data_IF_669334713603
#
_entry.id   IF_669334713603
#
_cell.length_a   1.000
_cell.length_b   1.000
_cell.length_c   1.000
_cell.angle_alpha   90.00
_cell.angle_beta   90.00
_cell.angle_gamma   90.00
#
_symmetry.space_group_name_H-M   'P 1'
#
loop_
_entity.id
_entity.type
_entity.pdbx_description
1 polymer ?
#
# COMPACT_ATOMS: atom_id res chain seq x y z
N UNK A 1 4.76 20.00 16.90
CA UNK A 1 4.50 19.54 15.60
C UNK A 1 5.07 18.56 14.74
N UNK A 2 4.63 17.66 15.70
CA UNK A 2 4.76 15.89 15.65
C UNK A 2 4.00 15.23 14.71
N UNK A 3 2.90 15.84 14.75
CA UNK A 3 2.06 14.64 13.84
C UNK A 3 2.08 14.85 12.24
N UNK A 4 3.09 15.89 12.01
CA UNK A 4 3.13 15.85 10.51
C UNK A 4 4.26 14.47 10.09
N UNK A 5 5.15 14.34 10.99
CA UNK A 5 6.00 13.42 10.68
C UNK A 5 5.88 12.23 11.18
N UNK A 6 4.70 11.94 12.05
CA UNK A 6 4.25 10.91 12.65
C UNK A 6 2.83 10.07 11.21
N UNK A 7 2.58 11.33 10.82
CA UNK A 7 1.95 11.07 9.27
C UNK A 7 2.72 10.69 8.30
N UNK A 8 3.94 11.07 8.14
CA UNK A 8 5.28 10.92 6.97
C UNK A 8 5.60 9.68 7.00
N UNK A 9 5.78 9.03 8.74
CA UNK A 9 6.06 7.99 8.93
C UNK A 9 5.02 6.66 8.38
N UNK A 10 3.86 7.20 9.35
CA UNK A 10 2.59 6.08 8.87
C UNK A 10 2.54 6.17 6.97
N UNK A 11 2.54 6.83 6.37
CA UNK A 11 2.33 6.88 4.90
C UNK A 11 3.32 5.84 4.32
N UNK A 12 5.01 6.17 4.84
CA UNK A 12 5.89 5.12 4.43
C UNK A 12 5.47 3.79 4.91
N UNK A 13 5.07 3.28 6.14
CA UNK A 13 4.86 2.20 6.34
C UNK A 13 3.32 1.16 5.78
N UNK A 14 2.51 2.60 5.29
CA UNK A 14 1.57 2.09 4.41
C UNK A 14 1.65 1.57 3.06
N UNK A 15 2.79 2.72 2.66
CA UNK A 15 3.46 2.18 1.24
C UNK A 15 4.61 0.31 1.52
N UNK A 16 4.66 0.44 2.46
CA UNK A 16 5.87 -0.87 2.37
C UNK A 16 4.62 -1.80 2.38
N UNK A 17 3.38 -2.34 3.47
CA UNK A 17 2.37 -3.00 3.58
C UNK A 17 1.67 -3.05 2.24
N UNK A 18 1.29 -1.82 1.20
CA UNK A 18 1.15 -2.38 0.21
C UNK A 18 1.51 -2.81 -0.65
N UNK A 19 2.79 -3.36 -0.55
CA UNK A 19 3.63 -3.96 -1.64
C UNK A 19 3.80 -5.64 -1.42
N UNK A 20 4.02 -5.56 -0.12
CA UNK A 20 3.70 -6.84 0.78
C UNK A 20 2.43 -7.69 0.65
N UNK A 21 1.48 -6.96 1.35
CA UNK A 21 0.16 -7.67 0.93
C UNK A 21 -0.36 -7.87 -0.69
N UNK A 22 0.14 -7.10 -1.60
CA UNK A 22 0.19 -7.38 -3.02
C UNK A 22 1.15 -8.48 -3.75
N UNK A 23 2.23 -8.71 -3.06
CA UNK A 23 3.77 -9.66 -3.02
C UNK A 23 3.16 -11.24 -2.55
N UNK A 24 2.12 -10.83 -1.41
CA UNK A 24 1.57 -12.33 -0.76
C UNK A 24 0.49 -12.20 -1.65
N UNK A 25 -0.59 -11.79 -1.98
CA UNK A 25 -1.92 -12.05 -2.03
C UNK A 25 -1.14 -13.18 -4.04
N UNK A 26 -0.38 -12.31 -4.61
CA UNK A 26 0.10 -12.38 -5.80
C UNK A 26 0.45 -13.31 -5.44
N UNK A 27 1.62 -14.03 -4.77
CA UNK A 27 1.91 -15.39 -4.21
C UNK A 27 1.23 -16.34 -4.27
N UNK A 28 0.32 -16.34 -3.44
CA UNK A 28 -0.53 -17.16 -3.14
C UNK A 28 -1.54 -17.53 -3.97
N UNK A 29 -1.76 -16.64 -5.12
CA UNK A 29 -2.67 -16.49 -6.29
C UNK A 29 -2.00 -17.59 -7.49
N UNK A 30 -0.78 -17.13 -7.26
CA UNK A 30 0.22 -18.12 -8.14
C UNK A 30 0.60 -19.41 -7.99
N UNK A 31 0.05 -20.24 -6.91
CA UNK A 31 -0.20 -21.51 -6.69
C UNK A 31 -1.59 -21.83 -6.97
N UNK A 32 -2.41 -21.17 -7.14
CA UNK A 32 -3.71 -21.34 -7.57
C UNK A 32 -4.29 -21.85 -9.10
N UNK A 33 -5.13 -22.19 -9.08
CA UNK A 33 -5.88 -22.38 -10.37
C UNK A 33 -6.00 -20.87 -10.95
N UNK A 34 -6.40 -19.83 -10.29
CA UNK A 34 -6.84 -18.93 -10.72
C UNK A 34 -5.65 -17.30 -10.67
N UNK A 35 -4.65 -17.60 -11.03
CA UNK A 35 -3.99 -16.73 -10.96
C UNK A 35 -4.26 -14.79 -11.68
N UNK A 36 -5.24 -15.18 -12.15
CA UNK A 36 -5.60 -13.76 -12.75
C UNK A 36 -6.41 -13.76 -12.23
N UNK A 37 -7.29 -14.05 -11.33
CA UNK A 37 -8.37 -13.16 -9.87
C UNK A 37 -7.48 -12.79 -8.96
N UNK A 38 -6.66 -13.13 -8.92
CA UNK A 38 -5.45 -13.46 -7.36
C UNK A 38 -4.85 -12.08 -7.80
N UNK A 39 -4.11 -12.02 -9.56
CA UNK A 39 -3.19 -10.85 -9.97
C UNK A 39 -4.37 -9.62 -9.87
N UNK A 40 -5.72 -9.39 -10.09
CA UNK A 40 -6.22 -8.53 -9.83
C UNK A 40 -6.57 -8.19 -8.30
N UNK A 41 -6.97 -9.13 -7.60
CA UNK A 41 -7.42 -8.59 -5.83
C UNK A 41 -5.86 -7.77 -6.17
N UNK A 42 -4.69 -8.81 -5.79
CA UNK A 42 -3.27 -8.43 -5.45
C UNK A 42 -3.51 -6.71 -5.64
N UNK A 43 -3.62 -6.52 -7.27
CA UNK A 43 -3.42 -4.84 -7.82
C UNK A 43 -4.83 -3.82 -7.00
N UNK A 44 -5.92 -4.78 -6.43
CA UNK A 44 -6.82 -3.95 -6.15
C UNK A 44 -6.30 -3.41 -4.40
N UNK A 45 -5.71 -4.29 -3.94
CA UNK A 45 -5.69 -3.92 -2.57
C UNK A 45 -4.54 -3.19 -2.53
N UNK A 46 -3.47 -3.40 -3.52
CA UNK A 46 -2.40 -2.40 -3.55
C UNK A 46 -2.87 -0.80 -3.70
N UNK A 47 -3.64 -1.18 -4.63
CA UNK A 47 -4.13 0.11 -5.24
C UNK A 47 -4.88 1.18 -3.75
N UNK A 48 -5.76 0.88 -3.03
CA UNK A 48 -5.91 1.21 -1.74
C UNK A 48 -5.48 1.25 -0.95
N UNK A 49 -4.44 0.43 -0.58
CA UNK A 49 -3.21 1.10 0.77
C UNK A 49 -2.24 1.99 0.09
N UNK A 50 -2.10 1.91 -0.85
CA UNK A 50 -1.13 3.20 -1.88
C UNK A 50 -1.83 4.56 -1.55
N UNK A 51 -2.99 4.32 -1.96
CA UNK A 51 -3.77 5.81 -1.73
C UNK A 51 -3.84 6.13 -0.61
N UNK A 52 -4.15 5.52 0.21
CA UNK A 52 -3.92 6.01 1.55
C UNK A 52 -2.83 7.05 1.82
N UNK A 53 -1.72 5.83 1.35
CA UNK A 53 -0.52 6.24 1.95
C UNK A 53 -0.01 7.87 1.39
N UNK A 54 -0.51 8.20 -0.06
CA UNK A 54 -0.88 9.29 -0.57
C UNK A 54 -1.40 10.51 -0.06
N UNK A 55 -2.68 10.43 0.34
CA UNK A 55 -3.36 11.32 1.30
C UNK A 55 -2.68 11.63 2.37
N UNK A 56 -2.01 10.92 3.19
CA UNK A 56 -1.56 11.10 3.96
C UNK A 56 -0.40 11.53 3.82
N UNK A 57 0.66 11.77 2.72
CA UNK A 57 2.13 12.26 2.20
C UNK A 57 1.37 13.82 1.82
N UNK A 58 0.28 13.79 1.27
CA UNK A 58 -0.25 14.98 0.95
C UNK A 58 -0.75 15.90 2.10
N UNK A 59 -1.31 15.65 2.90
CA UNK A 59 -1.75 15.62 3.92
C UNK A 59 -0.75 16.35 4.88
N UNK A 60 0.70 15.92 4.98
CA UNK A 60 1.52 16.15 5.66
C UNK A 60 2.06 17.33 5.51
N UNK A 61 2.05 17.69 3.93
CA UNK A 61 2.41 18.62 3.37
C UNK A 61 4.08 18.57 3.01
N UNK A 62 5.09 19.20 1.96
CA UNK A 62 6.06 19.22 1.78
C UNK A 62 6.94 19.64 2.93
N UNK A 63 8.06 18.60 2.61
CA UNK A 63 9.32 18.46 3.33
C UNK A 63 9.92 19.58 3.84
N UNK A 64 10.02 20.41 5.14
CA UNK A 64 10.80 21.66 5.15
C UNK A 64 12.71 21.62 4.66
#
# INVERSE_FOLDING_TARGET
MDWKFAARGLARDLNRAAHVSAAITFSAGWFSTNSVGAAAVAVAVWMVVRSLGFLLEAWAGPAP
#
